data_IF_432312399550
#
_entry.id   IF_432312399550
#
_cell.length_a   1.000
_cell.length_b   1.000
_cell.length_c   1.000
_cell.angle_alpha   90.00
_cell.angle_beta   90.00
_cell.angle_gamma   90.00
#
_symmetry.space_group_name_H-M   'P 1'
#
loop_
_entity.id
_entity.type
_entity.pdbx_description
1 polymer ?
#
# COMPACT_ATOMS: atom_id res chain seq x y z
N UNK A 1 -33.89 19.83 0.37
CA UNK A 1 -33.73 18.54 0.52
C UNK A 1 -34.23 17.77 -0.76
N UNK A 2 -33.28 16.85 -1.91
CA UNK A 2 -33.25 16.38 -2.74
C UNK A 2 -34.22 15.03 -2.57
N UNK A 3 -35.53 15.25 -2.63
CA UNK A 3 -36.57 14.42 -2.30
C UNK A 3 -36.11 13.62 -3.83
N UNK A 4 -36.42 12.35 -3.79
CA UNK A 4 -37.51 11.64 -4.68
C UNK A 4 -35.55 10.42 -5.81
N UNK A 5 -35.06 9.39 -5.26
CA UNK A 5 -34.56 8.65 -6.24
C UNK A 5 -33.49 8.99 -6.62
N UNK A 6 -32.09 8.76 -6.68
CA UNK A 6 -31.17 8.89 -6.96
C UNK A 6 -31.17 8.46 -9.06
N UNK A 7 -31.79 9.08 -9.84
CA UNK A 7 -32.08 8.80 -10.95
C UNK A 7 -31.08 7.87 -11.73
N UNK A 8 -29.72 7.59 -11.01
CA UNK A 8 -29.03 5.88 -11.39
C UNK A 8 -29.35 5.60 -10.62
N UNK A 9 -30.27 5.37 -9.89
CA UNK A 9 -30.72 3.61 -8.79
C UNK A 9 -31.24 2.89 -9.70
N UNK A 10 -32.03 2.85 -11.19
CA UNK A 10 -32.37 2.09 -11.96
C UNK A 10 -31.93 1.56 -13.19
N UNK A 11 -31.01 2.14 -13.35
CA UNK A 11 -29.78 2.22 -14.39
C UNK A 11 -28.95 1.19 -13.81
N UNK A 12 -28.46 0.70 -12.62
CA UNK A 12 -27.71 -0.23 -12.15
C UNK A 12 -27.88 -1.53 -12.43
N UNK A 13 -27.23 -2.01 -13.07
CA UNK A 13 -27.37 -4.32 -13.50
C UNK A 13 -27.04 -4.69 -11.90
N UNK A 14 -27.86 -5.76 -12.08
CA UNK A 14 -27.98 -6.46 -10.93
C UNK A 14 -26.59 -6.79 -9.80
N UNK A 15 -25.53 -7.05 -10.75
CA UNK A 15 -24.45 -6.94 -10.05
C UNK A 15 -23.51 -5.73 -10.95
N UNK A 16 -23.11 -4.53 -10.17
CA UNK A 16 -22.54 -3.26 -10.68
C UNK A 16 -21.07 -3.61 -10.46
N UNK A 17 -20.72 -4.57 -9.47
CA UNK A 17 -19.20 -5.05 -9.24
C UNK A 17 -19.05 -6.38 -9.48
N UNK A 18 -18.35 -6.71 -10.94
CA UNK A 18 -17.77 -8.28 -10.98
C UNK A 18 -16.47 -8.63 -10.26
N UNK A 19 -16.10 -9.59 -10.18
CA UNK A 19 -14.78 -10.28 -9.49
C UNK A 19 -13.66 -9.56 -10.77
N UNK A 20 -13.67 -9.64 -12.22
CA UNK A 20 -13.07 -9.03 -12.88
C UNK A 20 -12.89 -7.99 -13.06
N UNK A 21 -13.90 -6.61 -12.45
CA UNK A 21 -14.08 -5.49 -12.36
C UNK A 21 -12.50 -5.20 -11.31
N UNK A 22 -12.22 -5.44 -11.02
CA UNK A 22 -11.12 -5.29 -10.08
C UNK A 22 -9.91 -4.92 -10.47
N UNK A 23 -9.15 -3.78 -10.13
CA UNK A 23 -8.13 -3.21 -10.91
C UNK A 23 -6.43 -3.68 -11.28
N UNK A 24 -6.67 -4.09 -12.63
CA UNK A 24 -5.08 -5.14 -13.22
C UNK A 24 -3.90 -4.02 -12.51
N UNK A 25 -4.00 -4.71 -11.38
CA UNK A 25 -2.82 -4.13 -10.83
C UNK A 25 -2.58 -3.93 -9.19
N UNK A 26 -3.52 -4.95 -8.59
CA UNK A 26 -3.05 -5.50 -7.36
C UNK A 26 -4.07 -4.68 -6.36
N UNK A 27 -4.94 -5.68 -5.40
CA UNK A 27 -5.06 -4.89 -4.23
C UNK A 27 -4.38 -4.67 -2.76
N UNK A 28 -4.75 -3.77 -1.86
CA UNK A 28 -4.34 -3.32 -0.61
C UNK A 28 -3.22 -4.91 -0.12
N UNK A 29 -3.99 -6.21 -0.15
CA UNK A 29 -3.21 -7.19 -0.07
C UNK A 29 -2.01 -7.77 -1.62
N UNK A 30 -2.21 -6.85 -2.52
CA UNK A 30 -1.36 -7.50 -3.01
C UNK A 30 0.21 -6.37 -3.24
N UNK A 31 -0.11 -5.41 -1.84
CA UNK A 31 1.33 -4.50 -1.56
C UNK A 31 2.13 -5.50 -1.50
N UNK A 32 3.48 -5.40 -2.11
CA UNK A 32 4.61 -5.99 -1.57
C UNK A 32 4.95 -6.26 -0.09
N UNK A 33 5.32 -6.70 0.85
CA UNK A 33 5.75 -6.42 2.09
C UNK A 33 7.26 -5.85 1.89
N UNK A 34 7.29 -4.58 1.87
CA UNK A 34 8.59 -4.41 1.49
C UNK A 34 8.96 -3.35 3.00
N UNK A 35 7.92 -3.32 3.83
CA UNK A 35 8.05 -2.61 5.16
C UNK A 35 9.36 -3.44 6.08
N UNK A 36 9.48 -4.74 5.81
CA UNK A 36 10.08 -5.70 6.84
C UNK A 36 11.51 -5.49 6.69
N UNK A 37 11.49 -5.83 5.39
CA UNK A 37 12.95 -6.09 4.41
C UNK A 37 14.01 -4.56 4.46
N UNK A 38 13.17 -3.41 4.27
CA UNK A 38 13.81 -2.62 4.24
C UNK A 38 14.31 -1.73 6.01
N UNK A 39 13.74 -2.24 6.64
CA UNK A 39 14.10 -1.54 8.13
C UNK A 39 15.32 -2.68 8.51
N UNK A 40 15.32 -3.45 7.97
CA UNK A 40 16.91 -4.31 8.40
C UNK A 40 17.69 -4.01 7.91
N UNK A 41 17.79 -3.48 6.30
CA UNK A 41 18.91 -2.77 5.76
C UNK A 41 19.03 -1.81 6.63
N UNK A 42 18.60 -0.62 6.49
CA UNK A 42 18.72 0.71 7.41
C UNK A 42 19.33 0.19 8.50
N UNK A 43 18.95 -0.31 9.47
CA UNK A 43 19.33 -0.73 10.76
C UNK A 43 20.71 -1.52 10.60
N UNK A 44 21.50 -2.27 9.44
CA UNK A 44 22.72 -2.82 9.10
C UNK A 44 23.13 -1.16 8.80
N UNK A 45 23.00 -0.86 8.06
CA UNK A 45 23.77 0.47 7.32
C UNK A 45 23.90 1.55 9.03
N UNK A 46 23.00 1.64 9.37
CA UNK A 46 23.24 2.62 10.82
C UNK A 46 24.31 2.02 11.59
N UNK A 47 23.94 0.55 11.87
CA UNK A 47 25.65 -0.08 12.72
C UNK A 47 26.56 -0.02 12.05
N UNK A 48 26.74 -0.19 10.58
CA UNK A 48 27.93 -0.14 9.84
C UNK A 48 28.48 1.80 10.18
N UNK A 49 27.68 2.49 10.09
CA UNK A 49 28.08 4.10 10.29
C UNK A 49 28.26 4.19 12.01
N UNK A 50 27.70 4.03 12.64
CA UNK A 50 28.52 4.03 14.18
C UNK A 50 29.68 3.37 14.48
N UNK A 51 30.21 1.89 13.61
CA UNK A 51 31.55 1.16 13.60
C UNK A 51 32.52 2.14 13.07
N UNK A 52 32.31 2.97 11.98
CA UNK A 52 33.14 3.56 11.23
C UNK A 52 33.33 4.44 11.91
N UNK A 53 32.54 5.72 12.28
CA UNK A 53 32.77 6.51 13.32
C UNK A 53 33.15 6.45 14.14
N UNK A 54 32.70 5.34 15.20
CA UNK A 54 33.77 4.85 16.44
C UNK A 54 35.17 4.30 15.90
N UNK A 55 35.65 4.14 14.72
CA UNK A 55 37.10 3.57 14.99
C UNK A 55 38.22 4.76 14.23
N UNK A 56 37.22 5.92 13.40
CA UNK A 56 37.73 7.17 13.31
C UNK A 56 38.41 7.98 14.29
N UNK A 57 37.35 8.26 15.51
CA UNK A 57 37.14 9.27 16.45
C UNK A 57 37.52 8.42 17.53
N UNK A 58 37.76 7.43 18.21
CA UNK A 58 38.52 6.60 19.04
C UNK A 58 39.63 6.15 18.50
#
# INVERSE_FOLDING_TARGET
MAGGDDFYSKDRPEHPRMAEDRPRGGGPEDRPSTGHRHALIWFVVAVVVILVLFFIFI
#
